data_IF_208519612511
#
_entry.id   IF_208519612511
#
_cell.length_a   1.000
_cell.length_b   1.000
_cell.length_c   1.000
_cell.angle_alpha   90.00
_cell.angle_beta   90.00
_cell.angle_gamma   90.00
#
_symmetry.space_group_name_H-M   'P 1'
#
loop_
_entity.id
_entity.type
_entity.pdbx_description
1 polymer ?
#
# COMPACT_ATOMS: atom_id res chain seq x y z
N UNK A 1 -6.14 -2.24 10.30
CA UNK A 1 -6.23 -3.34 9.90
C UNK A 1 -7.61 -3.90 9.83
N UNK A 2 -7.82 -3.56 8.40
CA UNK A 2 -9.07 -4.41 8.05
C UNK A 2 -8.31 -4.78 6.37
N UNK A 3 -8.11 -6.30 6.64
CA UNK A 3 -7.97 -7.21 5.32
C UNK A 3 -8.92 -7.66 4.79
N UNK A 4 -8.47 -7.05 3.37
CA UNK A 4 -9.66 -7.74 2.44
C UNK A 4 -8.68 -8.58 1.01
N UNK A 5 -9.24 -9.96 1.79
CA UNK A 5 -8.13 -11.10 0.71
C UNK A 5 -8.93 -11.47 -0.40
N UNK A 6 -9.13 -11.00 -1.87
CA UNK A 6 -8.43 -11.03 -2.86
C UNK A 6 -7.75 -12.37 -3.54
N UNK A 7 -7.73 -13.12 -3.19
CA UNK A 7 -6.86 -14.28 -3.79
C UNK A 7 -5.31 -13.51 -4.15
N UNK A 8 -4.48 -14.33 -3.40
CA UNK A 8 -2.96 -13.87 -3.69
C UNK A 8 -2.78 -12.65 -3.67
N UNK A 9 -3.61 -11.61 -3.03
CA UNK A 9 -2.95 -10.00 -2.94
C UNK A 9 -3.37 -9.55 -1.50
N UNK A 10 -2.37 -9.18 -0.80
CA UNK A 10 -2.35 -8.67 0.10
C UNK A 10 -2.55 -7.04 -0.13
N UNK A 11 -3.24 -6.88 0.95
CA UNK A 11 -3.90 -5.14 0.20
C UNK A 11 -4.26 -4.25 2.27
N UNK A 12 -2.85 -3.56 2.18
CA UNK A 12 -2.45 -2.78 3.49
C UNK A 12 -3.70 -1.47 3.21
N UNK A 13 -5.06 -1.25 4.17
CA UNK A 13 -5.27 0.14 3.98
C UNK A 13 -5.05 0.81 5.15
N UNK A 14 -4.49 2.09 4.94
CA UNK A 14 -4.51 3.25 6.27
C UNK A 14 -3.42 3.19 7.04
N UNK A 15 -2.46 3.02 6.86
CA UNK A 15 -1.25 3.31 7.98
C UNK A 15 0.23 3.75 7.02
N UNK A 16 0.52 4.76 7.89
CA UNK A 16 2.46 5.61 7.19
C UNK A 16 2.96 4.36 9.14
N UNK A 17 3.53 2.98 8.05
CA UNK A 17 3.94 2.02 8.48
C UNK A 17 5.44 2.85 8.20
N UNK A 18 6.48 2.85 9.05
CA UNK A 18 7.73 3.16 9.39
C UNK A 18 8.32 2.22 8.06
N UNK A 19 9.27 2.95 7.36
CA UNK A 19 10.24 2.32 6.25
C UNK A 19 10.67 0.63 6.94
N UNK A 20 10.90 0.79 8.25
CA UNK A 20 11.25 -0.82 8.34
C UNK A 20 10.59 -1.73 9.12
N UNK A 21 9.37 -1.61 9.31
CA UNK A 21 7.99 -2.16 9.54
C UNK A 21 7.33 -2.83 7.91
N UNK A 22 7.80 -2.23 7.09
CA UNK A 22 6.95 -1.78 5.58
C UNK A 22 8.21 -2.82 5.11
N UNK A 23 9.65 -3.02 5.41
CA UNK A 23 10.52 -4.29 4.57
C UNK A 23 10.41 -4.89 5.61
N UNK A 24 10.64 -5.60 6.84
CA UNK A 24 9.73 -6.42 7.37
C UNK A 24 8.60 -7.53 7.08
N UNK A 25 7.44 -6.73 6.75
CA UNK A 25 6.30 -6.87 5.77
C UNK A 25 6.49 -7.62 4.56
N UNK A 26 7.32 -6.89 3.52
CA UNK A 26 7.53 -7.33 2.29
C UNK A 26 8.34 -8.52 2.45
N UNK A 27 9.60 -8.37 3.51
CA UNK A 27 10.12 -9.86 3.13
C UNK A 27 9.28 -10.94 4.00
N UNK A 28 8.77 -10.48 4.93
CA UNK A 28 7.58 -11.48 5.33
C UNK A 28 6.71 -12.51 4.28
N UNK A 29 5.82 -10.97 3.22
CA UNK A 29 5.49 -11.49 2.14
C UNK A 29 6.13 -13.00 1.24
N UNK A 30 7.24 -12.17 0.65
CA UNK A 30 8.53 -12.69 -0.15
C UNK A 30 8.54 -14.38 0.13
N UNK A 31 8.98 -14.13 1.51
CA UNK A 31 10.20 -15.53 1.81
C UNK A 31 8.99 -16.26 3.14
N UNK A 32 7.99 -16.05 3.50
CA UNK A 32 7.11 -16.91 4.47
C UNK A 32 5.95 -17.14 3.82
N UNK A 33 5.50 -16.25 2.76
CA UNK A 33 4.36 -16.52 1.99
C UNK A 33 4.21 -16.83 0.63
N UNK A 34 5.76 -16.36 -0.22
CA UNK A 34 5.93 -16.44 -1.55
C UNK A 34 5.02 -16.30 -2.64
N UNK A 35 4.37 -14.32 -1.95
CA UNK A 35 3.55 -13.92 -2.60
C UNK A 35 4.04 -13.08 -3.84
N UNK A 36 3.62 -13.38 -4.69
CA UNK A 36 4.26 -12.98 -6.14
C UNK A 36 4.27 -10.99 -6.02
N UNK A 37 3.16 -10.66 -5.22
CA UNK A 37 2.90 -8.95 -4.93
C UNK A 37 2.47 -8.88 -4.00
N UNK A 38 2.65 -7.20 -3.38
CA UNK A 38 1.99 -6.36 -2.30
C UNK A 38 1.24 -5.81 -3.46
N UNK A 39 -0.42 -5.27 -2.81
CA UNK A 39 -0.67 -4.11 -3.30
C UNK A 39 -1.00 -2.90 -1.94
N UNK A 40 -1.51 -1.92 -2.33
CA UNK A 40 -1.19 -0.61 -1.21
C UNK A 40 -2.41 0.00 -1.86
N UNK A 41 -3.35 0.87 -0.88
CA UNK A 41 -3.87 1.94 -1.01
C UNK A 41 -3.66 2.76 -0.19
N UNK A 42 -3.27 4.33 -0.51
CA UNK A 42 -2.95 5.29 0.52
C UNK A 42 -3.69 6.80 0.02
N UNK A 43 -4.48 7.11 0.75
CA UNK A 43 -5.08 8.95 0.17
C UNK A 43 -3.87 9.67 -0.30
N UNK A 44 -4.70 10.56 -1.56
CA UNK A 44 -3.57 11.17 -2.25
C UNK A 44 -2.93 12.25 -1.79
N UNK A 45 -3.05 12.92 -0.50
CA UNK A 45 -2.78 14.13 -0.05
C UNK A 45 -1.64 13.18 1.20
N UNK A 46 -1.25 11.94 1.26
CA UNK A 46 0.01 11.58 2.21
C UNK A 46 1.10 11.61 1.26
N UNK A 47 1.72 12.26 1.19
CA UNK A 47 3.01 12.18 0.42
C UNK A 47 4.16 11.71 1.15
N UNK A 48 4.10 11.81 2.40
CA UNK A 48 5.31 11.49 3.42
C UNK A 48 5.02 9.85 3.26
N UNK A 49 4.07 9.08 3.15
CA UNK A 49 3.45 7.88 3.29
C UNK A 49 3.97 7.21 1.52
N UNK A 50 3.06 8.09 0.62
CA UNK A 50 3.92 7.72 -0.70
C UNK A 50 5.52 7.77 -0.95
N UNK A 51 6.40 8.02 -0.51
CA UNK A 51 7.45 8.18 -0.90
C UNK A 51 8.08 7.34 0.18
N UNK A 52 7.45 7.28 1.23
CA UNK A 52 7.98 5.68 1.97
C UNK A 52 7.64 4.04 1.66
N UNK A 53 6.76 4.39 0.64
CA UNK A 53 6.27 3.15 -0.34
C UNK A 53 6.98 2.84 -1.27
N UNK A 54 7.77 4.19 -2.45
CA UNK A 54 8.48 4.30 -3.41
C UNK A 54 9.55 3.91 -2.57
N UNK A 55 10.39 4.58 -1.70
CA UNK A 55 11.68 3.99 -0.99
C UNK A 55 11.64 2.41 -0.81
N UNK A 56 10.45 1.93 -0.27
CA UNK A 56 10.37 0.48 -0.11
C UNK A 56 10.04 -0.33 -1.63
N UNK A 57 10.39 -0.03 -2.97
CA UNK A 57 10.21 -0.69 -4.05
C UNK A 57 8.75 -0.42 -4.42
N UNK A 58 7.55 -0.11 -4.00
CA UNK A 58 6.44 0.30 -4.76
C UNK A 58 6.47 1.30 -5.59
N UNK A 59 5.64 0.84 -6.64
CA UNK A 59 5.12 1.99 -7.88
C UNK A 59 3.83 2.40 -7.69
N UNK A 60 3.42 3.38 -8.39
CA UNK A 60 2.15 3.64 -8.55
C UNK A 60 1.61 2.98 -9.67
N UNK A 61 0.47 2.66 -9.75
CA UNK A 61 -0.37 1.47 -10.49
C UNK A 61 -1.66 2.56 -10.94
N UNK A 62 -2.33 3.32 -10.30
CA UNK A 62 -3.46 4.44 -10.04
C UNK A 62 -4.27 4.95 -9.26
N UNK A 63 -5.40 5.30 -9.62
CA UNK A 63 -5.87 6.51 -8.89
C UNK A 63 -7.27 6.45 -8.42
N UNK A 64 -7.85 6.13 -7.89
CA UNK A 64 -9.36 6.03 -7.46
C UNK A 64 -9.68 7.43 -6.92
N UNK A 65 -10.70 7.60 -7.97
CA UNK A 65 -11.01 9.53 -7.36
C UNK A 65 -12.52 9.08 -6.17
N UNK A 66 -12.14 10.49 -5.43
CA UNK A 66 -13.09 10.41 -4.34
C UNK A 66 -13.96 9.39 -3.43
N UNK A 67 -12.71 8.08 -3.23
CA UNK A 67 -12.82 7.21 -2.33
C UNK A 67 -13.18 7.36 -0.81
N UNK A 68 -12.22 8.33 -0.59
CA UNK A 68 -12.04 8.44 0.95
C UNK A 68 -12.71 9.89 1.57
N UNK A 69 -13.32 9.61 2.28
CA UNK A 69 -14.35 10.99 2.93
C UNK A 69 -13.30 11.13 4.31
N UNK A 70 -12.38 12.51 4.24
CA UNK A 70 -11.34 12.97 5.47
C UNK A 70 -11.84 14.67 5.55
N UNK A 71 -11.83 14.56 7.22
CA UNK A 71 -12.44 16.33 7.00
C UNK A 71 -12.75 16.92 6.56
N UNK A 72 -13.67 16.49 6.46
CA UNK A 72 -15.50 17.22 5.61
C UNK A 72 -14.79 17.32 3.36
N UNK A 73 -13.70 16.77 3.10
CA UNK A 73 -13.75 16.39 2.16
C UNK A 73 -13.33 15.10 1.38
N UNK A 74 -13.74 14.95 0.16
CA UNK A 74 -13.54 13.27 -0.65
C UNK A 74 -12.20 13.70 -1.04
N UNK A 75 -11.40 12.78 -1.10
CA UNK A 75 -9.98 12.48 -1.33
C UNK A 75 -9.97 11.11 -2.63
N UNK A 76 -8.97 11.25 -3.31
CA UNK A 76 -8.50 10.10 -3.82
C UNK A 76 -7.77 9.16 -3.41
N UNK A 77 -7.59 7.58 -3.62
CA UNK A 77 -6.95 7.00 -3.13
C UNK A 77 -5.77 6.59 -4.30
N UNK A 78 -4.41 6.77 -3.69
CA UNK A 78 -3.38 6.67 -4.58
C UNK A 78 -3.15 4.72 -4.33
N UNK A 79 -3.20 3.21 -5.66
CA UNK A 79 -2.76 2.77 -5.62
C UNK A 79 -1.61 2.37 -6.14
N UNK A 80 -0.92 1.52 -5.12
CA UNK A 80 0.60 1.62 -5.31
C UNK A 80 0.66 -0.07 -5.17
N UNK A 81 1.82 -0.84 -6.04
CA UNK A 81 2.39 -2.04 -5.86
C UNK A 81 3.87 -2.21 -6.36
N UNK A 82 3.96 -3.42 -5.20
CA UNK A 82 5.29 -4.38 -5.35
C UNK A 82 5.36 -5.50 -5.73
N UNK A 83 5.93 -5.85 -6.77
CA UNK A 83 6.28 -7.28 -7.45
C UNK A 83 7.35 -7.63 -7.44
N UNK A 84 7.54 -9.19 -6.72
CA UNK A 84 8.95 -9.94 -6.58
C UNK A 84 8.98 -10.60 -7.65
N UNK A 85 10.54 -10.51 -7.66
CA UNK A 85 10.96 -11.39 -9.12
C UNK A 85 11.70 -12.39 -8.74
#
# INVERSE_FOLDING_TARGET
>A
MIVSAYLGRFVVRHGSLGSEAIQRLLQHALEGMKLHRVGIRVISYNDRAIRSYEKCGFSIEGRERETAFVNGAWHDDVMMGRTFR
#
